data_IF_566855323043
#
_entry.id   IF_566855323043
#
_cell.length_a   1.000
_cell.length_b   1.000
_cell.length_c   1.000
_cell.angle_alpha   90.00
_cell.angle_beta   90.00
_cell.angle_gamma   90.00
#
_symmetry.space_group_name_H-M   'P 1'
#
loop_
_entity.id
_entity.type
_entity.pdbx_description
1 polymer ?
#
# COMPACT_ATOMS: atom_id res chain seq x y z
N UNK A 1 31.91 8.45 -15.58
CA UNK A 1 31.95 7.78 -16.95
C UNK A 1 30.61 8.38 -17.54
N UNK A 2 30.58 9.68 -18.82
CA UNK A 2 29.17 10.24 -18.98
C UNK A 2 29.17 9.29 -19.79
N UNK A 3 28.38 8.35 -20.07
CA UNK A 3 27.50 7.37 -20.76
C UNK A 3 27.10 8.38 -21.81
N UNK A 4 27.77 9.04 -22.72
CA UNK A 4 27.23 9.48 -24.26
C UNK A 4 26.56 8.25 -24.79
N UNK A 5 25.39 8.03 -24.27
CA UNK A 5 24.56 6.90 -25.53
C UNK A 5 23.83 7.48 -26.41
N UNK A 6 23.85 7.67 -27.65
CA UNK A 6 22.69 8.58 -28.73
C UNK A 6 21.51 7.67 -28.88
N UNK A 7 20.41 8.42 -27.46
CA UNK A 7 19.14 7.77 -27.77
C UNK A 7 18.43 8.81 -28.52
N UNK A 8 17.62 8.34 -29.07
CA UNK A 8 16.26 9.02 -30.37
C UNK A 8 15.23 8.49 -29.95
N UNK A 9 13.84 8.82 -30.14
CA UNK A 9 12.66 8.99 -30.39
C UNK A 9 12.70 7.65 -31.33
N UNK A 10 11.96 6.56 -31.14
CA UNK A 10 11.56 5.58 -32.21
C UNK A 10 10.51 6.52 -33.25
N UNK A 11 10.42 5.61 -34.86
CA UNK A 11 9.33 6.02 -35.45
C UNK A 11 8.20 6.76 -35.21
N UNK A 12 7.68 5.77 -34.25
CA UNK A 12 6.17 5.86 -33.42
C UNK A 12 6.32 7.22 -32.02
N UNK A 13 7.27 8.17 -31.98
CA UNK A 13 7.93 8.59 -31.00
C UNK A 13 7.49 8.24 -29.44
N UNK A 14 7.85 7.22 -29.35
CA UNK A 14 8.36 6.30 -27.95
C UNK A 14 10.03 6.83 -28.10
N UNK A 15 10.23 7.07 -26.51
CA UNK A 15 11.81 7.58 -25.94
C UNK A 15 11.68 6.58 -24.81
N UNK A 16 12.89 5.52 -24.74
CA UNK A 16 12.73 4.54 -23.65
C UNK A 16 14.42 4.80 -22.82
N UNK A 17 14.39 5.51 -21.80
CA UNK A 17 15.24 5.82 -21.13
C UNK A 17 15.59 5.51 -19.77
N UNK A 18 14.94 4.02 -19.61
CA UNK A 18 15.01 3.32 -18.22
C UNK A 18 16.27 2.76 -17.83
N UNK A 19 16.68 2.50 -16.39
CA UNK A 19 17.97 1.65 -15.70
C UNK A 19 18.97 2.90 -16.42
N UNK A 20 19.16 3.93 -16.65
CA UNK A 20 20.56 4.79 -17.38
C UNK A 20 20.74 5.41 -16.05
N UNK A 21 20.57 4.67 -14.38
CA UNK A 21 21.56 5.55 -13.54
C UNK A 21 21.37 6.99 -13.23
N UNK A 22 19.79 8.03 -13.91
CA UNK A 22 20.18 8.90 -14.01
C UNK A 22 19.69 9.52 -12.71
N UNK A 23 20.28 10.78 -12.40
CA UNK A 23 19.85 11.65 -11.44
C UNK A 23 19.10 13.18 -11.61
N UNK A 24 19.31 13.38 -12.79
CA UNK A 24 18.76 14.23 -13.75
C UNK A 24 18.36 14.16 -14.82
N UNK A 25 17.18 14.09 -15.83
CA UNK A 25 16.85 14.29 -16.96
C UNK A 25 18.35 15.29 -17.63
N UNK A 26 19.03 14.30 -18.73
CA UNK A 26 18.94 15.07 -19.73
C UNK A 26 18.49 15.87 -20.54
N UNK A 27 18.78 17.62 -20.86
CA UNK A 27 18.33 18.33 -21.44
C UNK A 27 17.51 18.37 -22.67
N UNK A 28 18.68 17.13 -23.72
CA UNK A 28 18.27 16.62 -24.55
C UNK A 28 16.85 16.08 -25.10
N UNK A 29 16.39 15.21 -23.99
CA UNK A 29 15.18 15.09 -24.54
C UNK A 29 13.97 16.03 -24.91
N UNK A 30 14.62 17.10 -24.24
CA UNK A 30 13.34 18.37 -25.10
C UNK A 30 13.28 18.79 -25.93
N UNK A 31 14.81 18.35 -27.04
CA UNK A 31 14.86 18.77 -28.57
C UNK A 31 13.79 17.88 -29.40
N UNK A 32 13.20 16.89 -28.63
CA UNK A 32 12.51 16.28 -28.99
C UNK A 32 10.18 16.32 -29.33
N UNK A 33 10.21 17.48 -28.70
CA UNK A 33 9.19 18.03 -28.12
C UNK A 33 8.23 17.97 -29.34
N UNK A 34 8.80 17.83 -30.63
CA UNK A 34 7.52 17.83 -31.70
C UNK A 34 7.67 16.65 -32.28
N UNK A 35 8.01 15.69 -31.28
CA UNK A 35 7.75 14.07 -31.89
C UNK A 35 7.46 13.28 -31.50
N UNK A 36 7.79 13.44 -29.91
CA UNK A 36 7.33 12.45 -28.50
C UNK A 36 6.45 12.36 -28.03
N UNK A 37 5.40 11.33 -27.94
CA UNK A 37 4.25 10.73 -27.46
C UNK A 37 4.05 9.97 -26.02
N UNK A 38 5.46 9.02 -26.28
CA UNK A 38 5.77 8.77 -24.86
C UNK A 38 6.81 8.92 -24.51
N UNK A 39 7.24 9.11 -23.24
CA UNK A 39 8.76 9.30 -22.47
C UNK A 39 8.31 8.12 -21.55
N UNK A 40 9.29 7.40 -21.24
CA UNK A 40 9.73 6.71 -20.45
C UNK A 40 11.03 6.99 -19.33
N UNK A 41 11.11 7.42 -18.45
CA UNK A 41 12.63 7.53 -17.39
C UNK A 41 12.32 6.72 -16.06
N UNK A 42 12.14 5.63 -16.33
CA UNK A 42 11.49 4.80 -14.91
C UNK A 42 12.87 3.97 -14.66
N UNK A 43 12.80 3.58 -13.73
CA UNK A 43 13.89 2.87 -12.88
C UNK A 43 15.12 3.69 -12.93
N UNK A 44 15.65 4.38 -13.08
CA UNK A 44 16.11 5.54 -12.62
C UNK A 44 16.92 6.18 -11.37
N UNK A 45 17.46 7.16 -10.77
CA UNK A 45 17.54 8.23 -9.37
C UNK A 45 17.24 9.05 -9.58
N UNK A 46 16.26 9.33 -10.29
CA UNK A 46 15.99 11.32 -10.25
C UNK A 46 15.17 11.63 -9.28
N UNK A 47 15.41 12.79 -9.14
CA UNK A 47 15.40 13.42 -7.79
C UNK A 47 13.88 14.23 -7.61
N UNK A 48 13.94 15.18 -8.80
CA UNK A 48 13.06 15.85 -9.48
C UNK A 48 12.45 15.78 -11.23
N UNK A 49 11.31 16.07 -11.62
CA UNK A 49 11.09 15.98 -13.01
C UNK A 49 11.54 18.33 -13.30
N UNK A 50 11.82 18.80 -14.03
CA UNK A 50 11.55 19.95 -14.04
C UNK A 50 10.66 20.26 -14.73
N UNK A 51 10.67 21.72 -15.04
CA UNK A 51 9.41 22.32 -15.38
C UNK A 51 9.23 22.51 -17.15
N UNK A 52 10.62 22.19 -17.52
CA UNK A 52 10.71 21.85 -19.23
C UNK A 52 9.97 20.64 -19.00
N UNK A 53 9.48 19.52 -18.77
CA UNK A 53 8.41 18.51 -19.45
C UNK A 53 7.49 18.98 -19.94
N UNK A 54 7.09 20.06 -19.39
CA UNK A 54 5.61 21.16 -20.26
C UNK A 54 6.10 21.34 -21.75
N UNK A 55 7.47 21.26 -22.44
CA UNK A 55 7.84 21.82 -23.73
C UNK A 55 7.08 20.42 -24.69
N UNK A 56 7.03 19.45 -23.67
CA UNK A 56 6.81 17.78 -24.46
C UNK A 56 5.27 18.37 -25.10
N UNK A 57 4.81 19.06 -25.71
CA UNK A 57 3.20 19.35 -25.63
C UNK A 57 2.73 18.23 -26.37
N UNK A 58 3.17 17.41 -27.05
CA UNK A 58 2.59 15.96 -27.60
C UNK A 58 2.46 14.98 -26.97
N UNK A 59 3.35 15.17 -25.71
CA UNK A 59 3.43 13.98 -24.88
C UNK A 59 1.36 13.21 -24.25
N UNK A 60 2.05 11.90 -24.44
CA UNK A 60 0.14 11.31 -24.45
C UNK A 60 0.73 10.40 -22.85
N UNK A 61 1.98 9.75 -22.65
CA UNK A 61 2.25 8.86 -21.98
C UNK A 61 3.59 9.33 -21.63
N UNK A 62 3.46 9.23 -20.06
CA UNK A 62 5.03 9.57 -19.05
C UNK A 62 5.01 8.64 -18.16
N UNK A 63 5.93 7.75 -18.45
CA UNK A 63 6.19 7.13 -17.22
C UNK A 63 8.02 7.00 -16.63
N UNK A 64 7.25 7.59 -15.25
CA UNK A 64 8.91 8.28 -14.19
C UNK A 64 8.68 7.51 -12.98
N UNK A 65 8.04 6.16 -13.11
CA UNK A 65 7.44 4.90 -11.75
C UNK A 65 9.41 4.51 -11.58
N UNK A 66 9.73 4.08 -10.10
CA UNK A 66 10.78 3.51 -9.70
C UNK A 66 11.86 4.36 -9.46
N UNK A 67 11.48 6.04 -9.24
CA UNK A 67 12.72 7.13 -9.10
C UNK A 67 12.52 7.41 -7.20
N UNK A 68 13.06 8.37 -6.94
CA UNK A 68 13.56 9.57 -6.31
C UNK A 68 12.69 10.49 -6.10
N UNK A 69 11.48 10.68 -7.03
CA UNK A 69 10.63 11.67 -7.15
C UNK A 69 10.29 12.34 -5.58
N UNK A 70 10.19 13.37 -5.22
CA UNK A 70 9.45 14.15 -3.71
C UNK A 70 8.15 14.55 -4.28
N UNK A 71 7.89 15.48 -5.63
CA UNK A 71 7.17 15.97 -6.39
C UNK A 71 6.76 15.55 -7.63
N UNK A 72 5.97 15.91 -8.13
CA UNK A 72 5.63 16.11 -9.88
C UNK A 72 5.73 17.36 -10.51
N UNK A 73 6.42 18.12 -10.99
CA UNK A 73 5.62 19.44 -11.25
C UNK A 73 4.83 20.14 -11.60
N UNK A 74 4.25 21.27 -11.67
CA UNK A 74 2.60 21.54 -11.66
C UNK A 74 2.67 22.04 -13.07
N UNK A 75 3.62 21.55 -13.77
CA UNK A 75 3.87 22.39 -15.32
C UNK A 75 3.30 20.98 -16.00
N UNK A 76 3.45 19.87 -15.76
CA UNK A 76 3.01 18.36 -16.09
C UNK A 76 1.57 18.42 -16.79
N UNK A 77 0.87 19.01 -15.82
CA UNK A 77 -0.42 19.03 -15.74
C UNK A 77 -1.01 19.89 -16.83
N UNK A 78 -0.12 20.96 -17.47
CA UNK A 78 -0.68 21.69 -18.89
C UNK A 78 -0.41 21.13 -20.02
N UNK A 79 -0.24 19.87 -20.40
CA UNK A 79 0.03 19.10 -21.18
C UNK A 79 -1.52 18.73 -21.95
N UNK A 80 -2.10 19.28 -22.88
CA UNK A 80 -3.19 19.18 -23.00
C UNK A 80 -3.62 17.89 -23.75
N UNK A 81 -2.73 16.68 -24.21
CA UNK A 81 -2.69 15.29 -24.91
C UNK A 81 -2.16 14.00 -23.86
N UNK A 82 -1.44 14.44 -22.36
CA UNK A 82 -1.78 13.60 -21.60
C UNK A 82 -2.72 12.93 -20.60
N UNK A 83 -2.38 11.57 -21.52
CA UNK A 83 -3.58 10.63 -20.72
C UNK A 83 -3.21 9.78 -19.93
N UNK A 84 -1.89 9.33 -19.80
CA UNK A 84 -0.99 8.39 -18.91
C UNK A 84 -0.37 8.81 -18.01
N UNK A 85 -0.01 8.89 -16.93
CA UNK A 85 1.11 9.34 -15.79
C UNK A 85 1.17 8.09 -14.98
N UNK A 86 2.39 7.20 -14.98
CA UNK A 86 2.70 6.86 -14.31
C UNK A 86 4.01 6.87 -13.44
N UNK A 87 3.84 7.37 -12.44
CA UNK A 87 4.76 7.50 -11.24
C UNK A 87 4.44 6.77 -9.93
N UNK A 88 4.50 5.72 -10.03
CA UNK A 88 4.93 4.42 -8.93
C UNK A 88 6.22 4.51 -7.99
N UNK A 89 6.10 3.90 -7.06
CA UNK A 89 7.47 3.63 -6.55
C UNK A 89 8.72 4.80 -6.15
N UNK A 90 8.51 5.88 -5.78
CA UNK A 90 8.71 7.24 -5.29
C UNK A 90 8.90 7.55 -4.09
N UNK A 91 8.68 8.63 -4.01
CA UNK A 91 8.49 8.97 -2.37
C UNK A 91 8.02 10.27 -2.86
N UNK A 92 6.78 10.01 -3.23
CA UNK A 92 5.75 11.76 -3.56
C UNK A 92 5.17 12.20 -2.37
N UNK A 93 5.06 13.19 -1.67
CA UNK A 93 4.42 13.23 -0.72
C UNK A 93 3.03 14.33 -0.59
N UNK A 94 2.90 15.01 -2.09
CA UNK A 94 2.04 15.62 -2.27
C UNK A 94 1.64 15.70 -4.17
N UNK A 95 0.41 16.06 -4.76
CA UNK A 95 -0.12 16.36 -6.10
C UNK A 95 -0.46 17.29 -6.10
N UNK A 96 0.27 18.96 -7.07
CA UNK A 96 0.17 20.17 -7.30
C UNK A 96 -1.46 19.79 -7.58
N UNK A 97 -2.17 21.09 -7.35
CA UNK A 97 -3.27 21.48 -7.57
C UNK A 97 -3.71 21.51 -9.26
N UNK A 98 -2.63 21.86 -9.87
CA UNK A 98 -2.84 21.71 -10.87
C UNK A 98 -2.84 20.76 -11.84
N UNK A 99 -2.84 19.59 -11.25
CA UNK A 99 -3.57 18.25 -11.86
C UNK A 99 -4.92 18.77 -12.63
N UNK A 100 -5.83 19.53 -11.88
CA UNK A 100 -6.96 19.86 -12.51
C UNK A 100 -7.38 20.26 -13.80
N UNK A 101 -6.30 20.56 -14.71
CA UNK A 101 -5.59 21.39 -15.59
C UNK A 101 -5.70 20.49 -16.98
N UNK A 102 -5.66 19.11 -16.19
CA UNK A 102 -5.28 17.93 -17.36
C UNK A 102 -6.23 16.98 -17.45
N UNK A 103 -7.12 17.42 -18.75
CA UNK A 103 -8.67 17.25 -18.66
C UNK A 103 -8.90 15.70 -19.48
N UNK A 104 -7.50 15.72 -20.09
CA UNK A 104 -6.91 14.41 -21.05
C UNK A 104 -7.11 13.36 -20.38
N UNK A 105 -6.55 13.25 -19.08
CA UNK A 105 -6.25 12.32 -18.04
C UNK A 105 -6.87 11.09 -18.22
N UNK A 106 -6.74 9.77 -18.08
CA UNK A 106 -7.28 8.67 -18.66
C UNK A 106 -7.01 7.56 -16.98
N UNK A 107 -5.60 7.80 -16.92
CA UNK A 107 -4.84 6.56 -16.06
C UNK A 107 -3.75 7.61 -15.51
N UNK A 108 -4.04 7.37 -14.17
CA UNK A 108 -2.99 7.86 -13.30
C UNK A 108 -2.38 6.68 -11.67
N UNK A 109 -1.13 6.48 -12.10
CA UNK A 109 -0.80 5.53 -10.96
C UNK A 109 0.43 6.28 -10.24
N UNK A 110 0.18 6.35 -9.21
CA UNK A 110 0.66 6.70 -7.93
C UNK A 110 0.49 5.54 -6.57
N UNK A 111 0.91 4.62 -7.00
CA UNK A 111 0.59 3.63 -6.07
C UNK A 111 2.36 3.38 -5.54
N UNK A 112 2.67 2.87 -4.29
CA UNK A 112 3.98 2.51 -3.34
C UNK A 112 4.36 4.15 -3.81
N UNK A 113 4.07 4.83 -2.81
CA UNK A 113 4.64 6.73 -2.47
C UNK A 113 3.84 7.11 -0.89
N UNK A 114 4.46 7.91 -0.44
CA UNK A 114 3.99 8.91 0.55
C UNK A 114 3.14 9.78 0.82
N UNK A 115 1.96 9.55 -0.29
CA UNK A 115 0.98 10.69 -0.29
C UNK A 115 0.13 10.80 0.99
N UNK A 116 -0.05 11.73 1.55
CA UNK A 116 -0.72 12.19 2.96
C UNK A 116 -2.52 12.37 2.27
N UNK A 117 -2.04 13.22 1.49
CA UNK A 117 -3.43 14.09 0.93
C UNK A 117 -3.42 13.75 -1.07
N UNK A 118 -5.06 13.53 -1.12
CA UNK A 118 -4.94 14.04 -2.75
C UNK A 118 -6.00 15.34 -2.77
N UNK A 119 -5.46 16.07 -3.66
CA UNK A 119 -6.33 17.73 -3.96
C UNK A 119 -7.10 17.16 -4.43
N UNK A 120 -8.21 18.13 -4.20
CA UNK A 120 -9.74 18.35 -4.33
C UNK A 120 -10.12 18.77 -6.01
N UNK A 121 -9.00 19.13 -6.63
CA UNK A 121 -8.60 19.24 -7.90
C UNK A 121 -8.58 17.89 -8.92
N UNK A 122 -8.18 16.77 -8.50
CA UNK A 122 -8.29 15.68 -9.22
C UNK A 122 -10.11 15.70 -9.70
N UNK A 123 -11.26 16.48 -8.81
CA UNK A 123 -12.08 15.66 -9.53
C UNK A 123 -12.28 16.31 -10.99
N UNK A 124 -11.46 17.24 -11.39
CA UNK A 124 -11.56 17.93 -12.41
C UNK A 124 -11.04 16.96 -13.87
N UNK A 125 -10.33 16.14 -13.34
CA UNK A 125 -10.04 14.84 -14.41
C UNK A 125 -11.01 14.87 -15.31
N UNK A 126 -11.92 14.95 -15.95
CA UNK A 126 -12.91 14.19 -16.28
C UNK A 126 -13.40 13.18 -17.18
N UNK A 127 -12.06 12.50 -17.65
CA UNK A 127 -11.97 11.44 -18.40
C UNK A 127 -10.96 10.25 -17.13
N UNK A 128 -11.41 10.69 -16.11
CA UNK A 128 -10.42 9.71 -14.99
C UNK A 128 -10.55 8.35 -15.36
N UNK A 129 -10.16 6.96 -15.69
CA UNK A 129 -10.87 5.65 -15.92
C UNK A 129 -10.16 5.02 -14.58
N UNK A 130 -9.08 5.17 -14.40
CA UNK A 130 -7.47 5.00 -13.43
C UNK A 130 -7.13 5.26 -12.60
N UNK A 131 -7.26 5.14 -11.05
CA UNK A 131 -6.64 6.05 -9.87
C UNK A 131 -6.10 4.67 -8.82
N UNK A 132 -4.85 4.61 -9.19
CA UNK A 132 -4.07 3.49 -8.48
C UNK A 132 -3.12 4.53 -7.04
N UNK A 133 -3.59 4.35 -5.97
CA UNK A 133 -3.35 5.22 -4.94
C UNK A 133 -2.78 3.89 -3.75
N UNK A 134 -2.53 2.57 -4.02
CA UNK A 134 -2.14 1.40 -3.29
C UNK A 134 -0.77 2.47 -2.30
N UNK A 135 -0.60 1.12 -0.91
CA UNK A 135 0.50 1.64 -0.49
C UNK A 135 1.00 3.27 -0.49
N UNK A 136 0.42 3.83 0.39
CA UNK A 136 0.87 5.42 -0.14
C UNK A 136 0.43 5.68 1.62
N UNK A 137 -0.11 6.77 2.31
CA UNK A 137 0.19 7.33 3.54
C UNK A 137 -1.12 8.14 4.00
N UNK A 138 -2.22 7.60 2.67
CA UNK A 138 -3.56 9.01 2.64
C UNK A 138 -4.65 7.97 3.86
N UNK A 139 -4.86 9.22 5.09
CA UNK A 139 -5.83 9.14 6.00
C UNK A 139 -7.54 9.49 5.67
N UNK A 140 -7.11 9.71 4.67
CA UNK A 140 -8.59 10.10 3.56
C UNK A 140 -8.71 10.56 2.33
N UNK A 141 -9.73 10.44 1.45
CA UNK A 141 -10.49 11.22 0.07
C UNK A 141 -10.65 12.39 0.12
N UNK A 142 -10.94 13.17 -0.29
CA UNK A 142 -11.77 14.81 -0.99
C UNK A 142 -12.76 14.11 -1.61
N UNK A 143 -13.74 14.37 -1.16
CA UNK A 143 -14.96 14.31 -1.10
C UNK A 143 -15.41 15.08 -3.06
N UNK A 144 -14.48 15.33 -3.37
CA UNK A 144 -14.84 15.55 -4.94
C UNK A 144 -14.75 14.72 -5.65
N UNK A 145 -13.48 13.65 -5.37
CA UNK A 145 -13.30 12.47 -6.20
C UNK A 145 -14.78 11.43 -6.39
N UNK A 146 -15.90 11.98 -5.40
CA UNK A 146 -16.99 11.47 -5.84
C UNK A 146 -17.77 11.90 -6.97
N UNK A 147 -17.18 13.10 -7.66
CA UNK A 147 -17.64 13.34 -8.85
C UNK A 147 -17.15 12.56 -10.21
N UNK A 148 -15.87 11.84 -9.63
CA UNK A 148 -15.78 11.06 -10.74
C UNK A 148 -16.51 9.34 -10.93
N UNK A 149 -17.11 9.57 -9.70
CA UNK A 149 -17.79 7.48 -9.72
C UNK A 149 -18.19 7.55 -10.90
N UNK A 150 -18.93 8.10 -12.04
CA UNK A 150 -19.40 7.92 -13.36
C UNK A 150 -18.42 7.32 -14.02
N UNK A 151 -17.08 7.67 -14.20
CA UNK A 151 -16.32 7.45 -15.14
C UNK A 151 -15.05 6.77 -14.49
N UNK A 152 -15.24 6.68 -13.43
CA UNK A 152 -13.90 5.96 -12.89
C UNK A 152 -13.95 4.41 -12.52
N UNK A 153 -13.68 3.83 -13.27
CA UNK A 153 -13.69 2.35 -13.77
C UNK A 153 -12.76 1.01 -12.18
N UNK A 154 -11.71 1.67 -11.95
CA UNK A 154 -10.90 0.98 -11.48
C UNK A 154 -10.11 2.27 -10.20
N UNK A 155 -10.13 2.05 -9.24
CA UNK A 155 -9.71 2.98 -7.64
C UNK A 155 -9.54 1.69 -6.71
N UNK A 156 -8.26 1.81 -6.91
CA UNK A 156 -7.16 0.95 -5.55
C UNK A 156 -6.73 2.11 -4.65
N UNK A 157 -7.23 1.93 -3.65
CA UNK A 157 -6.23 2.54 -2.00
C UNK A 157 -6.05 1.89 -1.07
N UNK A 158 -5.83 0.37 -1.34
CA UNK A 158 -5.60 -0.56 -0.64
C UNK A 158 -4.22 -0.10 -0.01
N UNK A 159 -3.44 -0.55 1.65
CA UNK A 159 -2.63 -0.17 2.34
C UNK A 159 -2.05 1.31 2.34
N UNK A 160 -3.42 2.33 2.49
CA UNK A 160 -2.63 3.53 3.09
C UNK A 160 -3.04 3.85 4.54
N UNK A 161 -3.59 3.63 5.22
CA UNK A 161 -4.06 3.97 6.41
C UNK A 161 -5.31 2.37 7.42
N UNK A 162 -4.94 1.96 8.12
CA UNK A 162 -5.79 1.10 9.02
C UNK A 162 -7.54 2.08 8.88
N UNK A 163 -7.13 3.38 9.22
CA UNK A 163 -8.65 3.88 8.93
C UNK A 163 -8.54 4.90 8.13
N UNK A 164 -9.05 4.76 6.66
CA UNK A 164 -9.56 5.62 5.56
C UNK A 164 -10.87 6.72 5.99
N UNK A 165 -10.68 7.74 6.63
CA UNK A 165 -11.77 8.29 7.07
C UNK A 165 -12.27 9.21 6.00
N UNK A 166 -13.31 9.00 5.24
CA UNK A 166 -13.97 9.78 4.40
C UNK A 166 -15.03 10.33 4.94
N UNK A 167 -14.63 12.14 5.08
CA UNK A 167 -15.44 12.61 5.63
C UNK A 167 -16.77 13.61 5.07
N UNK A 168 -17.86 13.43 5.43
CA UNK A 168 -19.25 13.50 5.08
C UNK A 168 -19.43 14.88 5.77
N UNK A 169 -19.78 16.16 4.71
CA UNK A 169 -20.22 17.10 5.66
C UNK A 169 -21.71 17.43 5.71
N UNK A 170 -22.37 17.95 6.47
CA UNK A 170 -23.74 18.02 7.72
C UNK A 170 -24.23 18.27 6.67
N UNK A 171 -24.13 19.27 5.43
CA UNK A 171 -25.22 19.20 4.31
C UNK A 171 -24.50 18.85 3.00
N UNK A 172 -24.77 17.19 2.83
CA UNK A 172 -25.17 16.88 1.46
C UNK A 172 -26.39 16.66 1.14
N UNK A 173 -26.49 17.14 -0.47
CA UNK A 173 -27.30 17.18 -0.62
C UNK A 173 -27.64 16.52 -2.47
N UNK A 174 -26.24 16.72 -3.14
CA UNK A 174 -25.73 17.04 -4.77
C UNK A 174 -25.77 16.00 -5.35
N UNK A 175 -25.40 14.55 -4.87
CA UNK A 175 -25.26 12.91 -5.92
C UNK A 175 -25.35 12.11 -5.15
N UNK A 176 -26.50 11.63 -4.93
CA UNK A 176 -27.37 10.01 -4.41
C UNK A 176 -25.83 9.23 -5.25
N UNK A 177 -25.57 9.14 -5.92
CA UNK A 177 -24.08 8.17 -6.54
C UNK A 177 -23.14 8.49 -6.01
N UNK A 178 -22.61 9.73 -5.87
CA UNK A 178 -21.36 9.70 -4.93
C UNK A 178 -21.47 9.17 -3.33
N UNK A 179 -22.75 10.07 -2.87
CA UNK A 179 -23.10 9.01 -1.64
C UNK A 179 -22.94 7.74 -1.72
N UNK A 180 -23.37 6.74 -2.85
CA UNK A 180 -23.82 5.35 -2.57
C UNK A 180 -22.17 4.89 -3.37
N UNK A 181 -21.04 5.53 -3.83
CA UNK A 181 -20.05 5.11 -3.75
C UNK A 181 -19.31 5.09 -3.06
N UNK A 182 -19.01 6.45 -1.97
CA UNK A 182 -18.56 6.22 -0.76
C UNK A 182 -18.96 5.86 0.13
N UNK A 183 -20.37 5.27 0.15
CA UNK A 183 -20.90 4.08 1.17
C UNK A 183 -20.11 3.06 0.80
N UNK A 184 -20.20 2.72 -0.19
CA UNK A 184 -19.63 0.87 -1.30
C UNK A 184 -17.89 1.08 -0.40
N UNK A 185 -17.32 2.34 -0.40
CA UNK A 185 -15.88 1.56 -0.12
C UNK A 185 -15.79 1.61 1.44
N UNK A 186 -16.63 2.15 2.45
CA UNK A 186 -16.88 2.26 3.46
C UNK A 186 -17.42 0.71 3.82
N UNK A 187 -18.45 0.44 3.63
CA UNK A 187 -18.96 -1.17 3.58
C UNK A 187 -18.10 -2.28 3.27
N UNK A 188 -17.39 -1.95 2.08
CA UNK A 188 -15.97 -2.83 2.19
C UNK A 188 -15.47 -3.35 3.25
N UNK A 189 -14.82 -1.67 3.28
CA UNK A 189 -13.40 -1.95 4.66
C UNK A 189 -14.06 -2.68 5.87
N UNK A 190 -15.36 -2.07 6.30
CA UNK A 190 -15.95 -2.14 7.70
C UNK A 190 -16.20 -3.75 7.61
N UNK A 191 -16.63 -4.64 6.45
CA UNK A 191 -16.64 -5.77 6.64
C UNK A 191 -15.61 -6.58 6.75
N UNK A 192 -14.29 -5.98 6.37
CA UNK A 192 -12.79 -6.45 6.20
C UNK A 192 -12.48 -6.48 7.56
N UNK A 193 -12.88 -5.87 8.41
CA UNK A 193 -12.43 -5.04 10.12
C UNK A 193 -13.29 -6.08 10.83
N UNK A 194 -14.47 -6.20 10.63
CA UNK A 194 -15.43 -7.10 11.56
C UNK A 194 -15.30 -8.30 11.25
N UNK A 195 -14.43 -8.81 9.90
CA UNK A 195 -13.83 -10.35 10.03
C UNK A 195 -12.90 -10.40 10.46
N UNK A 196 -11.58 -9.44 10.46
CA UNK A 196 -10.70 -9.92 11.61
C UNK A 196 -10.80 -9.35 13.11
N UNK A 197 -11.51 -8.39 13.24
CA UNK A 197 -12.08 -8.73 15.04
C UNK A 197 -12.63 -10.26 15.39
N UNK A 198 -12.96 -10.37 14.54
CA UNK A 198 -13.84 -11.64 14.73
C UNK A 198 -13.45 -13.07 15.03
N UNK A 199 -12.30 -12.84 13.50
CA UNK A 199 -10.78 -13.88 13.73
C UNK A 199 -9.96 -14.00 14.94
N UNK A 200 -9.51 -12.32 15.64
CA UNK A 200 -8.77 -12.08 16.85
C UNK A 200 -9.56 -12.73 17.85
N UNK A 201 -11.09 -12.46 18.08
CA UNK A 201 -11.35 -12.54 19.45
C UNK A 201 -11.51 -14.05 19.58
N UNK A 202 -11.91 -14.76 18.30
CA UNK A 202 -12.07 -16.31 18.08
C UNK A 202 -10.64 -17.09 18.51
N UNK A 203 -9.39 -17.01 17.86
CA UNK A 203 -8.42 -16.98 18.12
C UNK A 203 -7.94 -16.71 19.73
N UNK A 204 -8.05 -15.72 20.26
CA UNK A 204 -7.89 -15.70 22.24
C UNK A 204 -8.98 -16.38 22.84
N UNK A 205 -10.19 -16.57 22.47
CA UNK A 205 -10.76 -17.99 23.19
C UNK A 205 -9.98 -18.67 22.99
N UNK A 206 -9.45 -19.16 22.01
CA UNK A 206 -9.44 -21.09 21.51
C UNK A 206 -7.60 -20.54 22.58
N UNK A 207 -7.17 -19.65 22.83
CA UNK A 207 -5.22 -19.56 23.48
C UNK A 207 -6.16 -19.83 24.72
N UNK A 208 -7.21 -19.17 24.96
CA UNK A 208 -7.88 -19.73 26.33
C UNK A 208 -7.94 -21.04 27.21
N UNK A 209 -8.69 -21.51 25.94
CA UNK A 209 -8.48 -22.87 26.37
C UNK A 209 -7.78 -24.01 26.35
N UNK A 210 -7.03 -23.45 25.22
CA UNK A 210 -5.34 -23.80 25.41
C UNK A 210 -4.68 -24.30 26.64
N UNK A 211 -4.74 -23.03 27.18
CA UNK A 211 -4.23 -22.85 28.22
C UNK A 211 -4.70 -23.44 29.39
N UNK A 212 -6.12 -23.13 29.26
CA UNK A 212 -6.81 -24.25 30.99
C UNK A 212 -6.30 -25.71 30.25
N UNK A 213 -6.50 -26.07 29.86
CA UNK A 213 -6.06 -27.77 29.35
C UNK A 213 -4.73 -28.02 29.85
N UNK A 214 -4.01 -26.82 29.41
CA UNK A 214 -2.12 -27.28 29.89
C UNK A 214 -2.45 -27.20 31.24
N UNK A 215 -2.80 -26.29 32.07
CA UNK A 215 -3.18 -26.55 33.61
C UNK A 215 -3.54 -27.24 34.06
N UNK A 216 -4.82 -27.89 33.32
CA UNK A 216 -5.33 -29.42 33.97
C UNK A 216 -4.46 -30.33 33.72
N UNK A 217 -3.37 -30.60 32.86
CA UNK A 217 -2.72 -31.67 32.41
C UNK A 217 -1.51 -31.16 33.36
N UNK A 218 -1.20 -30.13 33.78
CA UNK A 218 -0.04 -30.30 34.70
C UNK A 218 -0.52 -30.80 36.06
N UNK A 219 -1.76 -30.49 36.03
CA UNK A 219 -1.84 -30.71 37.90
C UNK A 219 -1.73 -32.27 37.82
N UNK A 220 -2.75 -32.72 36.51
CA UNK A 220 -2.49 -34.08 36.35
C UNK A 220 -1.07 -35.15 36.76
N UNK A 221 0.04 -34.21 35.66
CA UNK A 221 1.19 -34.33 36.17
C UNK A 221 2.07 -34.64 37.30
N UNK A 222 1.68 -33.39 38.48
CA UNK A 222 2.07 -33.22 39.34
C UNK A 222 1.51 -34.60 40.89
N UNK A 223 0.15 -34.76 40.29
CA UNK A 223 -0.76 -35.80 40.92
C UNK A 223 0.57 -37.02 41.22
N UNK A 224 0.09 -37.34 39.69
CA UNK A 224 1.44 -38.47 39.17
C UNK A 224 2.53 -38.66 39.60
N UNK A 225 3.32 -37.57 39.84
CA UNK A 225 4.72 -37.50 40.14
C UNK A 225 4.72 -38.08 41.86
N UNK A 226 3.43 -36.97 42.30
CA UNK A 226 3.39 -37.24 43.90
C UNK A 226 2.53 -38.99 44.16
N UNK A 227 2.07 -39.44 43.63
CA UNK A 227 2.09 -40.83 43.36
C UNK A 227 3.18 -42.03 43.60
N UNK A 228 3.59 -41.36 42.13
CA UNK A 228 4.84 -42.23 42.12
C UNK A 228 6.11 -41.97 43.11
N UNK A 229 6.18 -41.11 44.24
CA UNK A 229 7.31 -40.77 45.07
C UNK A 229 6.59 -41.14 46.13
N UNK A 230 5.39 -41.36 46.25
CA UNK A 230 4.90 -42.70 47.61
C UNK A 230 5.16 -43.93 47.32
N UNK A 231 5.16 -44.44 46.20
CA UNK A 231 5.37 -46.09 45.38
C UNK A 231 6.98 -46.22 45.68
N UNK A 232 7.85 -44.93 45.13
CA UNK A 232 9.42 -45.34 45.58
C UNK A 232 9.60 -45.23 46.85
N UNK A 233 8.95 -45.10 48.09
CA UNK A 233 9.78 -44.62 49.44
C UNK A 233 8.63 -45.66 49.76
N UNK A 234 7.81 -46.39 49.72
CA UNK A 234 7.16 -47.81 49.90
C UNK A 234 7.85 -49.15 49.67
N UNK A 235 8.41 -48.97 48.30
CA UNK A 235 9.62 -49.75 48.16
C UNK A 235 10.03 -49.62 48.82
N UNK A 236 11.01 -48.46 49.31
CA UNK A 236 12.22 -48.73 50.18
C UNK A 236 12.36 -48.63 51.50
N UNK A 237 11.08 -48.41 52.06
CA UNK A 237 11.20 -48.79 53.31
C UNK A 237 10.78 -50.26 53.54
N UNK A 238 9.92 -50.99 52.44
CA UNK A 238 9.88 -52.69 52.30
C UNK A 238 10.99 -53.20 52.59
N UNK A 239 11.97 -52.99 51.75
CA UNK A 239 13.74 -53.16 51.49
C UNK A 239 13.83 -52.94 53.15
N UNK A 240 14.00 -51.84 53.84
CA UNK A 240 14.26 -51.68 54.87
C UNK A 240 14.02 -52.30 56.25
N UNK A 241 12.69 -52.74 56.03
CA UNK A 241 11.83 -53.76 57.19
C UNK A 241 12.51 -55.55 56.54
N UNK A 242 12.75 -55.62 55.22
CA UNK A 242 13.01 -57.33 55.13
C UNK A 242 14.27 -57.21 55.90
N UNK A 243 15.24 -56.37 55.27
CA UNK A 243 16.73 -56.13 55.93
C UNK A 243 16.88 -56.47 57.45
N UNK A 244 15.57 -55.51 58.19
CA UNK A 244 15.68 -55.65 59.70
C UNK A 244 15.54 -56.98 60.14
N UNK A 245 14.38 -57.50 59.51
CA UNK A 245 14.17 -58.78 59.71
C UNK A 245 15.22 -60.27 59.85
N UNK A 246 16.12 -59.98 58.84
CA UNK A 246 17.11 -60.96 58.26
C UNK A 246 18.01 -60.52 59.88
N UNK A 247 18.44 -59.33 59.67
CA UNK A 247 19.31 -58.87 60.95
C UNK A 247 18.63 -59.70 61.98
N UNK A 248 17.65 -59.61 62.68
CA UNK A 248 17.07 -60.02 63.95
C UNK A 248 16.88 -61.21 63.92
N UNK A 249 17.12 -62.59 63.44
CA UNK A 249 17.35 -63.71 63.51
C UNK A 249 18.47 -64.42 63.75
N UNK A 250 19.75 -64.06 63.61
CA UNK A 250 21.09 -64.76 63.40
C UNK A 250 21.60 -64.69 64.86
#
# INVERSE_FOLDING_TARGET
MEDNEDYEPDASGHLELRYRGWTAIDPRVWSFAHCLLNLDVSFNQLKTLPDEISNLHLLQELNCSCNKLQSLPGSIFSLAWLRVIKANGNAITTIPKEIGQCKALESLNLSENVLMTIPQEIASCTRLQTLLLQNNCLPRLPLSLAALSGQLQQLDISNNSEEIIITLPAKIHRDANSIMWILSLQQEKGHSIDRLKREVNMLQHDNISAERELAMEKDRIATLEGQKTVLENDIESGFKKENVGVLARV
#
